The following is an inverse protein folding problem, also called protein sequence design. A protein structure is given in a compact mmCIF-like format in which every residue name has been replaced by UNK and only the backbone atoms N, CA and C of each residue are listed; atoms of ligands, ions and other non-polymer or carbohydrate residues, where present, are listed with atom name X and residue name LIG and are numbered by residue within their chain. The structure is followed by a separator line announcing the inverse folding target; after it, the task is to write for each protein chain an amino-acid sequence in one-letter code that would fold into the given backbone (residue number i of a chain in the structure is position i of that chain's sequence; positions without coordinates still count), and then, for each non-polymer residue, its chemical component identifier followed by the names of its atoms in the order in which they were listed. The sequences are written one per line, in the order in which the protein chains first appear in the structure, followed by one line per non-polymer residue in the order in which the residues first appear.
data_IF_318728402328
#
_entry.id   IF_318728402328
#
_cell.length_a   1.000
_cell.length_b   1.000
_cell.length_c   1.000
_cell.angle_alpha   90.00
_cell.angle_beta   90.00
_cell.angle_gamma   90.00
#
_symmetry.space_group_name_H-M   'P 1'
#
loop_
_entity.id
_entity.type
_entity.pdbx_description
1 polymer ?
#
# COMPACT_ATOMS: atom_id res chain seq x y z
N UNK A 1 26.66 40.08 -22.36
CA UNK A 1 27.45 38.58 -22.68
C UNK A 1 26.60 37.59 -21.97
N UNK A 2 26.04 37.13 -22.67
CA UNK A 2 25.13 35.98 -22.82
C UNK A 2 25.76 34.62 -21.53
N UNK A 3 25.26 33.81 -20.71
CA UNK A 3 25.45 33.12 -19.73
C UNK A 3 24.24 31.69 -20.36
N UNK A 4 24.91 30.71 -20.17
CA UNK A 4 24.26 29.34 -20.73
C UNK A 4 24.29 28.52 -19.97
N UNK A 5 22.25 28.31 -20.30
CA UNK A 5 21.55 27.27 -19.16
C UNK A 5 22.21 26.15 -20.07
N UNK A 6 22.76 25.53 -19.03
CA UNK A 6 22.97 23.94 -19.21
C UNK A 6 21.89 22.98 -19.33
N UNK A 7 21.79 22.44 -20.56
CA UNK A 7 20.54 21.21 -20.04
C UNK A 7 20.97 19.95 -19.38
N UNK A 8 20.55 19.18 -18.61
CA UNK A 8 20.88 17.83 -18.34
C UNK A 8 19.53 16.76 -18.92
N UNK A 9 20.27 16.20 -19.71
CA UNK A 9 20.03 15.28 -20.50
C UNK A 9 19.07 14.10 -19.73
N UNK A 10 18.27 13.60 -19.62
CA UNK A 10 17.03 12.52 -19.33
C UNK A 10 17.79 11.63 -19.30
N UNK A 11 18.14 10.73 -18.81
CA UNK A 11 18.60 9.21 -17.90
C UNK A 11 17.65 8.51 -18.41
N UNK A 12 17.63 7.72 -19.80
CA UNK A 12 16.20 6.79 -19.87
C UNK A 12 16.53 5.59 -19.40
N UNK A 13 15.78 5.76 -18.06
CA UNK A 13 15.57 3.91 -17.63
C UNK A 13 14.34 3.38 -19.05
N UNK A 14 15.03 2.40 -19.79
CA UNK A 14 13.71 2.13 -21.02
C UNK A 14 13.36 0.85 -19.46
N UNK A 15 11.47 0.71 -19.99
CA UNK A 15 10.64 -0.32 -19.25
C UNK A 15 11.06 -1.30 -19.99
N UNK A 16 11.55 -2.28 -19.48
CA UNK A 16 11.38 -3.84 -20.46
C UNK A 16 9.59 -4.07 -20.14
N UNK A 17 9.13 -3.60 -21.42
CA UNK A 17 7.60 -4.31 -21.86
C UNK A 17 8.02 -5.17 -23.34
N UNK A 18 7.85 -6.75 -22.57
CA UNK A 18 7.54 -7.50 -23.39
C UNK A 18 6.75 -8.42 -22.91
N UNK A 19 5.48 -8.06 -23.43
CA UNK A 19 4.45 -9.50 -23.60
C UNK A 19 3.14 -9.21 -23.56
N UNK A 20 3.20 -8.10 -24.74
CA UNK A 20 1.59 -7.96 -25.18
C UNK A 20 1.41 -8.18 -26.52
N UNK A 21 1.22 -9.57 -26.98
CA UNK A 21 1.02 -10.06 -28.47
C UNK A 21 -0.53 -11.10 -28.21
N UNK A 22 -1.30 -11.14 -27.78
CA UNK A 22 -2.26 -11.51 -28.86
C UNK A 22 -3.60 -10.93 -28.55
N UNK A 23 -4.47 -10.37 -29.29
CA UNK A 23 -5.49 -9.99 -29.69
C UNK A 23 -6.17 -10.74 -30.86
N UNK A 24 -6.60 -11.54 -31.33
CA UNK A 24 -7.96 -11.55 -32.12
C UNK A 24 -8.46 -12.86 -31.93
N UNK A 25 -9.90 -13.00 -31.83
CA UNK A 25 -10.78 -14.24 -32.29
C UNK A 25 -11.32 -14.56 -30.44
N UNK A 26 -12.67 -14.80 -30.43
CA UNK A 26 -14.13 -14.24 -31.21
C UNK A 26 -15.07 -13.96 -30.41
N UNK A 27 -15.81 -12.87 -30.69
CA UNK A 27 -17.55 -12.99 -30.37
C UNK A 27 -18.42 -14.46 -30.77
N UNK A 28 -18.49 -14.96 -29.93
CA UNK A 28 -19.94 -15.71 -29.83
C UNK A 28 -20.29 -16.76 -29.16
N UNK A 29 -21.65 -16.62 -28.30
CA UNK A 29 -22.74 -17.89 -27.89
C UNK A 29 -22.13 -17.80 -26.23
N UNK A 30 -23.17 -18.01 -24.86
CA UNK A 30 -23.08 -18.16 -24.17
C UNK A 30 -22.96 -19.57 -23.71
N UNK A 31 -21.73 -20.12 -23.55
CA UNK A 31 -21.33 -21.53 -23.22
C UNK A 31 -21.15 -21.60 -21.35
N UNK A 32 -21.70 -22.62 -20.91
CA UNK A 32 -22.10 -23.18 -19.62
C UNK A 32 -20.22 -23.31 -19.04
N UNK A 33 -20.29 -22.70 -18.25
CA UNK A 33 -18.84 -22.49 -17.45
C UNK A 33 -17.79 -23.40 -17.75
N UNK A 34 -16.70 -23.66 -17.87
CA UNK A 34 -15.67 -24.79 -17.99
C UNK A 34 -15.51 -25.48 -16.21
N UNK A 35 -15.39 -26.53 -16.17
CA UNK A 35 -15.08 -27.01 -14.80
C UNK A 35 -13.95 -27.08 -14.36
N UNK A 36 -12.89 -26.26 -14.66
CA UNK A 36 -11.38 -26.40 -14.57
C UNK A 36 -10.83 -24.67 -14.70
N UNK A 37 -11.97 -24.03 -14.31
CA UNK A 37 -10.86 -22.40 -14.13
C UNK A 37 -10.21 -22.47 -12.64
N UNK A 38 -9.11 -22.36 -11.98
CA UNK A 38 -8.53 -22.43 -10.95
C UNK A 38 -9.40 -20.76 -10.02
N UNK A 39 -9.66 -19.85 -10.93
CA UNK A 39 -10.33 -18.60 -9.92
C UNK A 39 -11.77 -19.54 -9.60
N UNK A 40 -12.49 -20.16 -9.90
CA UNK A 40 -13.64 -20.91 -9.83
C UNK A 40 -13.69 -21.95 -8.81
N UNK A 41 -12.37 -22.79 -8.56
CA UNK A 41 -11.99 -23.61 -7.68
C UNK A 41 -11.76 -23.51 -6.32
N UNK A 42 -10.44 -22.09 -6.47
CA UNK A 42 -10.19 -21.05 -5.47
C UNK A 42 -11.45 -20.88 -4.68
N UNK A 43 -11.80 -20.08 -5.00
CA UNK A 43 -13.21 -19.30 -4.91
C UNK A 43 -14.55 -20.46 -4.35
N UNK A 44 -14.62 -21.45 -4.74
CA UNK A 44 -15.41 -22.34 -3.44
C UNK A 44 -14.68 -22.89 -2.54
N UNK A 45 -13.25 -23.19 -2.95
CA UNK A 45 -12.13 -23.97 -1.59
C UNK A 45 -12.26 -22.59 -0.64
N UNK A 46 -12.21 -21.19 -0.58
CA UNK A 46 -11.59 -20.14 0.30
C UNK A 46 -13.05 -19.77 1.42
N UNK A 47 -14.22 -20.60 0.93
CA UNK A 47 -15.24 -20.14 1.95
C UNK A 47 -15.32 -21.91 2.53
N UNK A 48 -14.67 -22.49 2.52
CA UNK A 48 -14.81 -23.54 3.54
C UNK A 48 -13.97 -23.17 5.11
N UNK A 49 -14.64 -23.90 6.37
CA UNK A 49 -13.66 -23.45 7.42
C UNK A 49 -12.73 -24.13 7.33
N UNK A 50 -11.25 -23.35 8.11
CA UNK A 50 -10.27 -23.92 8.14
C UNK A 50 -9.46 -23.98 6.62
N UNK A 51 -10.09 -23.14 5.30
CA UNK A 51 -9.36 -23.12 4.13
C UNK A 51 -8.07 -22.60 3.86
N UNK A 52 -7.09 -22.64 5.30
CA UNK A 52 -5.96 -21.90 4.92
C UNK A 52 -4.85 -23.36 5.09
N UNK A 53 -5.51 -24.31 5.49
CA UNK A 53 -5.19 -25.59 5.93
C UNK A 53 -5.36 -26.48 4.82
N UNK A 54 -5.70 -25.89 3.63
CA UNK A 54 -5.99 -26.88 2.46
C UNK A 54 -5.04 -26.73 1.62
N UNK A 55 -4.34 -28.67 1.62
CA UNK A 55 -2.94 -28.58 1.02
C UNK A 55 -3.14 -28.58 -0.38
N UNK A 56 -4.17 -28.32 -0.88
CA UNK A 56 -4.64 -28.56 -2.66
C UNK A 56 -4.84 -26.85 -2.93
N UNK A 57 -4.61 -25.63 -1.74
CA UNK A 57 -5.21 -24.96 -2.21
C UNK A 57 -3.69 -23.86 -2.51
N UNK A 58 -2.23 -24.24 -1.59
CA UNK A 58 -1.27 -23.71 -2.29
C UNK A 58 -0.25 -23.85 -3.18
N UNK A 59 -0.73 -24.82 -4.15
CA UNK A 59 0.14 -25.17 -5.53
C UNK A 59 -0.87 -24.51 -6.60
N UNK A 60 -2.35 -24.03 -6.26
CA UNK A 60 -3.32 -23.68 -7.30
C UNK A 60 -2.86 -21.97 -7.00
N UNK A 61 -2.75 -21.49 -6.16
CA UNK A 61 -2.46 -19.50 -5.73
C UNK A 61 -0.82 -19.81 -6.29
N UNK A 62 0.05 -20.73 -6.24
CA UNK A 62 1.69 -20.43 -6.73
C UNK A 62 1.38 -20.06 -7.81
N UNK A 63 0.32 -20.42 -8.99
CA UNK A 63 0.67 -20.02 -10.23
C UNK A 63 -0.51 -19.09 -11.08
N UNK A 64 -1.20 -18.36 -9.27
CA UNK A 64 -2.39 -16.91 -9.72
C UNK A 64 -1.53 -15.77 -10.29
N UNK A 65 -2.14 -15.31 -11.00
CA UNK A 65 -1.38 -13.62 -11.43
C UNK A 65 -2.27 -12.71 -10.97
N UNK A 66 -2.02 -11.31 -10.91
CA UNK A 66 -2.60 -10.53 -10.11
C UNK A 66 -3.94 -10.23 -10.72
N UNK A 67 -4.31 -10.18 -11.57
CA UNK A 67 -5.58 -10.67 -12.33
C UNK A 67 -6.29 -11.11 -11.66
N UNK A 68 -6.02 -12.81 -11.60
CA UNK A 68 -6.85 -14.16 -10.82
C UNK A 68 -7.16 -13.59 -9.62
N UNK A 69 -5.69 -13.26 -8.71
CA UNK A 69 -6.05 -13.15 -7.64
C UNK A 69 -7.13 -11.32 -7.51
N UNK A 70 -7.23 -10.70 -7.77
CA UNK A 70 -8.06 -9.78 -8.13
C UNK A 70 -9.19 -9.97 -7.89
N UNK A 71 -9.78 -10.92 -9.20
CA UNK A 71 -11.35 -11.45 -9.66
C UNK A 71 -11.68 -12.44 -8.20
N UNK A 72 -11.00 -12.99 -7.63
CA UNK A 72 -11.42 -13.82 -6.45
C UNK A 72 -11.93 -13.04 -5.26
N UNK A 73 -10.58 -11.75 -5.12
CA UNK A 73 -11.09 -10.51 -4.07
C UNK A 73 -12.38 -10.08 -4.42
N UNK A 74 -12.57 -9.42 -5.70
CA UNK A 74 -13.69 -9.12 -6.25
C UNK A 74 -14.83 -9.56 -6.14
N UNK A 75 -14.87 -11.10 -6.18
CA UNK A 75 -16.10 -11.81 -5.93
C UNK A 75 -16.19 -11.86 -4.88
N UNK A 76 -15.61 -11.76 -3.67
CA UNK A 76 -15.80 -11.93 -1.81
C UNK A 76 -15.69 -10.63 -1.37
N UNK A 77 -15.90 -9.48 -2.11
CA UNK A 77 -15.55 -7.72 -2.05
C UNK A 77 -16.67 -7.64 -0.41
N UNK A 78 -17.88 -8.54 -0.01
CA UNK A 78 -18.46 -8.30 1.19
C UNK A 78 -17.83 -8.58 2.24
N UNK A 79 -16.99 -9.69 2.15
CA UNK A 79 -16.31 -10.32 3.30
C UNK A 79 -14.42 -10.20 3.54
N UNK A 80 -14.74 -8.88 4.11
CA UNK A 80 -13.19 -8.31 4.03
C UNK A 80 -11.93 -8.86 4.88
N UNK A 81 -12.08 -9.69 5.73
CA UNK A 81 -11.49 -10.58 6.46
C UNK A 81 -11.05 -11.87 5.71
N UNK A 82 -11.60 -12.49 4.91
CA UNK A 82 -11.45 -13.30 3.97
C UNK A 82 -10.80 -12.68 2.68
N UNK A 83 -11.10 -12.06 1.90
CA UNK A 83 -10.55 -11.00 1.17
C UNK A 83 -9.19 -10.80 1.75
N UNK A 84 -8.84 -9.86 2.93
CA UNK A 84 -7.88 -10.31 3.14
C UNK A 84 -6.47 -11.33 3.34
N UNK A 85 -7.59 -12.30 4.15
CA UNK A 85 -6.66 -13.58 4.53
C UNK A 85 -6.20 -14.17 3.49
N UNK A 86 -6.77 -14.09 2.06
CA UNK A 86 -6.85 -14.70 0.74
C UNK A 86 -5.29 -13.87 -0.11
N UNK A 87 -5.43 -12.41 -0.24
CA UNK A 87 -4.46 -11.15 -0.20
C UNK A 87 -3.13 -12.31 0.42
N UNK A 88 -3.33 -11.82 1.71
CA UNK A 88 -1.54 -12.57 2.41
C UNK A 88 -1.44 -13.53 2.02
N UNK A 89 -2.33 -15.07 1.89
CA UNK A 89 -1.81 -16.05 1.31
C UNK A 89 -0.92 -16.02 -0.14
N UNK A 90 -1.88 -15.29 -1.42
CA UNK A 90 -1.19 -15.26 -2.48
C UNK A 90 0.18 -13.79 -2.20
N UNK A 91 0.45 -13.53 -1.45
CA UNK A 91 1.45 -12.54 -1.59
C UNK A 91 2.92 -13.53 -0.82
N UNK A 92 2.16 -14.47 -0.22
CA UNK A 92 3.29 -15.60 0.40
C UNK A 92 3.66 -16.69 -0.43
N UNK A 93 3.06 -16.66 -1.41
CA UNK A 93 2.51 -18.14 -2.41
C UNK A 93 2.57 -18.07 -3.98
N UNK A 94 1.79 -17.29 -4.35
CA UNK A 94 2.09 -16.64 -5.68
C UNK A 94 3.58 -16.34 -6.18
N UNK A 95 4.08 -16.66 -7.66
CA UNK A 95 5.31 -16.32 -7.69
C UNK A 95 5.23 -14.98 -8.20
N UNK A 96 4.08 -14.59 -8.47
CA UNK A 96 3.43 -12.92 -9.23
C UNK A 96 3.26 -11.60 -8.12
N UNK A 97 3.06 -12.07 -6.93
CA UNK A 97 2.77 -11.63 -5.66
C UNK A 97 3.90 -11.62 -4.67
N UNK A 98 5.35 -12.08 -4.84
CA UNK A 98 6.11 -12.60 -3.89
C UNK A 98 7.07 -11.45 -3.88
N UNK A 99 7.28 -10.53 -5.11
CA UNK A 99 7.95 -9.38 -4.60
C UNK A 99 7.05 -7.77 -4.24
N UNK A 100 7.64 -6.83 -4.09
CA UNK A 100 6.87 -5.72 -3.98
C UNK A 100 6.41 -5.29 -5.60
N UNK A 101 6.59 -5.29 -6.61
CA UNK A 101 6.31 -4.46 -7.69
C UNK A 101 5.09 -5.23 -8.22
N UNK A 102 4.86 -6.32 -8.23
CA UNK A 102 3.36 -7.46 -7.96
C UNK A 102 2.55 -7.17 -7.30
N UNK A 103 3.06 -7.15 -5.96
CA UNK A 103 2.03 -6.49 -4.90
C UNK A 103 1.24 -5.03 -5.63
N UNK A 104 1.85 -4.49 -5.92
CA UNK A 104 1.06 -2.92 -6.54
C UNK A 104 0.57 -3.25 -7.18
N UNK A 105 1.21 -3.63 -8.29
CA UNK A 105 0.53 -4.28 -9.56
C UNK A 105 -0.82 -4.90 -8.84
N UNK A 106 -1.18 -5.73 -8.18
CA UNK A 106 -2.35 -5.47 -7.88
C UNK A 106 -3.00 -5.04 -6.86
N UNK A 107 -2.75 -4.16 -6.51
CA UNK A 107 -3.32 -3.09 -5.63
C UNK A 107 -4.00 -1.48 -6.93
N UNK A 108 -3.30 -1.53 -7.88
CA UNK A 108 -3.94 -1.13 -9.10
C UNK A 108 -4.70 -1.32 -9.28
N UNK A 109 -4.93 -3.10 -9.85
CA UNK A 109 -6.24 -3.71 -9.98
C UNK A 109 -7.32 -3.08 -9.39
N UNK A 110 -7.21 -3.72 -7.94
CA UNK A 110 -8.40 -3.58 -7.34
C UNK A 110 -8.77 -2.25 -6.89
N UNK A 111 -8.35 -1.62 -7.22
CA UNK A 111 -8.52 0.14 -6.97
C UNK A 111 -9.35 0.81 -8.50
N UNK A 112 -8.91 0.16 -9.72
CA UNK A 112 -9.40 0.10 -10.78
C UNK A 112 -10.81 -0.43 -10.41
N UNK A 113 -10.96 -1.20 -10.44
CA UNK A 113 -12.66 -2.25 -9.87
C UNK A 113 -12.91 -1.39 -8.23
N UNK A 114 -12.81 -0.58 -8.25
CA UNK A 114 -13.66 0.28 -7.29
C UNK A 114 -13.35 -0.62 -5.53
N UNK A 115 -12.87 -1.22 -6.01
CA UNK A 115 -13.06 -1.73 -4.25
C UNK A 115 -12.31 -1.32 -2.69
N UNK A 116 -12.63 0.00 -2.62
CA UNK A 116 -11.92 0.53 -1.88
C UNK A 116 -11.74 -0.21 -0.44
N UNK A 117 -13.11 -1.10 -0.03
CA UNK A 117 -13.08 -1.29 1.28
C UNK A 117 -12.11 -2.41 1.82
N UNK A 118 -12.13 -3.27 0.76
CA UNK A 118 -10.76 -4.21 0.56
C UNK A 118 -8.78 -3.30 0.46
N UNK A 119 -9.46 -2.32 -0.53
CA UNK A 119 -7.90 -1.92 -0.99
C UNK A 119 -7.67 -1.07 0.45
N UNK A 120 -8.31 -0.70 1.33
CA UNK A 120 -7.77 0.07 2.05
C UNK A 120 -7.07 -0.76 3.01
N UNK A 121 -7.40 -2.10 3.39
CA UNK A 121 -7.11 -2.99 4.40
C UNK A 121 -5.99 -3.61 4.02
N UNK A 122 -6.12 -3.86 2.79
CA UNK A 122 -4.89 -4.76 2.09
C UNK A 122 -3.43 -3.52 1.96
N UNK A 123 -3.97 -2.20 1.65
CA UNK A 123 -2.69 -1.32 2.17
C UNK A 123 -2.36 -1.01 3.16
N UNK A 124 -3.11 -1.27 3.91
CA UNK A 124 -2.82 -1.45 5.83
C UNK A 124 -1.66 -2.38 6.22
N UNK A 125 -2.26 -3.54 5.78
CA UNK A 125 -1.06 -4.51 5.65
C UNK A 125 0.03 -4.39 4.97
N UNK A 126 0.11 -4.23 3.38
CA UNK A 126 1.22 -4.31 3.35
C UNK A 126 2.50 -3.07 3.46
N UNK A 127 1.73 -1.89 3.71
CA UNK A 127 2.70 -0.56 5.14
C UNK A 127 3.40 -1.29 6.00
N UNK A 128 2.32 -1.97 6.83
CA UNK A 128 3.20 -2.97 7.90
C UNK A 128 4.21 -3.67 7.74
N UNK A 129 3.58 -4.39 6.61
CA UNK A 129 4.84 -5.14 6.05
C UNK A 129 6.08 -5.19 5.57
N UNK A 130 6.06 -4.02 4.45
CA UNK A 130 6.91 -2.80 4.43
C UNK A 130 8.04 -2.23 5.29
N UNK A 131 7.32 -1.94 6.22
CA UNK A 131 8.28 -1.22 7.61
C UNK A 131 9.33 -1.50 8.07
N UNK A 132 9.95 -2.29 7.67
CA UNK A 132 11.41 -2.60 7.68
C UNK A 132 12.31 -2.25 6.72
N UNK A 133 11.37 -1.71 5.38
CA UNK A 133 12.20 -1.48 3.75
C UNK A 133 12.39 -0.21 3.60
N UNK A 134 12.93 0.69 3.75
CA UNK A 134 12.49 1.89 2.87
C UNK A 134 12.44 2.36 1.86
N UNK A 135 12.82 1.41 1.00
CA UNK A 135 13.28 1.41 -0.52
C UNK A 135 11.73 0.90 -0.74
N UNK A 136 10.78 -0.13 -0.08
CA UNK A 136 9.74 -0.90 -0.78
C UNK A 136 8.40 0.01 0.41
N UNK A 137 8.81 1.00 0.93
CA UNK A 137 7.99 1.91 1.75
C UNK A 137 7.65 2.67 0.79
N UNK A 138 8.42 3.38 0.47
CA UNK A 138 8.95 4.50 -0.70
C UNK A 138 7.88 4.13 -2.44
N UNK A 139 8.11 2.72 -2.32
CA UNK A 139 7.29 2.32 -3.54
C UNK A 139 6.00 2.40 -3.36
N UNK A 140 5.21 1.33 -2.27
CA UNK A 140 3.49 2.03 -1.76
C UNK A 140 3.59 3.12 -2.04
N UNK A 141 3.66 4.02 -1.63
CA UNK A 141 3.72 5.35 -1.43
C UNK A 141 3.63 6.17 -3.19
N UNK A 142 4.60 5.75 -3.50
CA UNK A 142 4.57 6.02 -5.13
C UNK A 142 3.09 5.74 -5.50
N UNK A 143 2.87 4.28 -5.11
CA UNK A 143 1.47 3.84 -5.97
C UNK A 143 0.46 4.40 -5.58
N UNK A 144 0.37 5.00 -4.11
CA UNK A 144 -0.88 5.83 -3.52
C UNK A 144 -0.88 6.73 -4.25
N UNK A 145 -0.28 7.66 -4.32
CA UNK A 145 0.09 8.64 -5.27
C UNK A 145 -0.43 9.15 -6.60
N UNK A 146 -0.01 7.58 -7.18
CA UNK A 146 -0.40 7.67 -8.27
C UNK A 146 -1.80 6.83 -8.87
N UNK A 147 -2.26 6.01 -7.98
CA UNK A 147 -3.39 6.06 -7.72
C UNK A 147 -4.63 7.29 -7.27
N UNK A 148 -4.36 7.77 -6.18
CA UNK A 148 -4.98 9.59 -5.83
C UNK A 148 -5.07 10.40 -7.12
N UNK A 149 -3.94 10.20 -8.15
CA UNK A 149 -4.06 11.36 -9.03
C UNK A 149 -4.77 11.08 -10.69
N UNK A 150 -4.95 8.66 -11.08
CA UNK A 150 -5.35 8.70 -11.86
C UNK A 150 -6.63 8.27 -11.89
N UNK A 151 -7.04 7.72 -10.50
CA UNK A 151 -8.11 7.48 -10.00
C UNK A 151 -9.11 7.84 -9.00
N UNK A 152 -8.70 8.98 -8.54
CA UNK A 152 -9.20 9.75 -7.33
C UNK A 152 -9.14 8.91 -5.69
N UNK A 153 -8.11 7.71 -6.04
CA UNK A 153 -8.32 7.15 -4.80
C UNK A 153 -7.55 7.74 -3.27
N UNK A 154 -8.12 8.47 -2.32
CA UNK A 154 -7.88 8.88 -1.20
C UNK A 154 -7.76 7.65 -0.07
N UNK A 155 -6.90 7.88 0.51
CA UNK A 155 -6.51 6.63 1.51
C UNK A 155 -7.30 7.34 3.07
N UNK A 156 -7.39 6.28 3.48
CA UNK A 156 -8.21 7.08 5.05
C UNK A 156 -7.48 7.20 5.93
N UNK A 157 -7.39 7.26 7.30
CA UNK A 157 -6.90 8.02 8.54
C UNK A 157 -6.09 6.84 9.22
N UNK A 158 -6.62 5.59 9.27
CA UNK A 158 -5.59 4.18 9.54
C UNK A 158 -4.44 3.88 8.37
N UNK A 159 -4.41 4.77 7.28
CA UNK A 159 -3.72 4.02 6.38
C UNK A 159 -2.57 5.66 6.72
N UNK A 160 -2.81 6.94 6.91
CA UNK A 160 -2.23 7.35 7.08
C UNK A 160 -1.18 7.55 8.53
N UNK A 161 -1.96 7.01 9.55
CA UNK A 161 -1.45 6.71 10.99
C UNK A 161 -0.45 5.57 10.53
N UNK A 162 -0.16 4.60 9.90
CA UNK A 162 0.56 3.40 9.93
C UNK A 162 1.74 4.07 8.71
N UNK A 163 1.56 4.73 8.19
CA UNK A 163 2.57 5.39 7.19
C UNK A 163 3.52 6.18 7.87
N UNK A 164 2.83 6.97 9.03
CA UNK A 164 3.91 7.52 10.02
C UNK A 164 4.41 7.09 11.18
N UNK A 165 3.66 6.13 11.46
CA UNK A 165 4.45 4.81 12.20
C UNK A 165 5.73 4.56 11.40
N UNK A 166 5.20 3.96 10.33
CA UNK A 166 6.36 3.44 9.75
C UNK A 166 7.51 3.98 9.18
N UNK A 167 7.56 5.23 9.01
CA UNK A 167 8.28 6.30 8.58
C UNK A 167 9.36 6.81 10.10
N UNK A 168 8.47 6.67 11.05
CA UNK A 168 9.06 7.19 12.33
C UNK A 168 9.98 5.88 12.85
N UNK A 169 9.92 4.65 12.58
CA UNK A 169 10.76 3.25 12.88
C UNK A 169 11.97 3.39 11.81
N UNK A 170 11.84 3.69 10.43
CA UNK A 170 12.76 3.96 9.41
C UNK A 170 13.43 4.93 9.68
N UNK A 171 13.29 6.08 10.76
CA UNK A 171 13.93 7.34 10.32
C UNK A 171 13.87 7.99 9.10
N UNK A 172 12.72 8.55 8.76
CA UNK A 172 12.79 9.22 7.58
C UNK A 172 11.60 10.40 8.00
N UNK A 173 12.80 11.48 8.71
CA UNK A 173 11.54 12.51 9.17
C UNK A 173 11.26 13.41 8.19
N UNK A 174 11.57 13.72 6.70
CA UNK A 174 11.24 14.97 6.24
C UNK A 174 10.01 14.16 5.08
N UNK A 175 10.11 13.08 5.11
CA UNK A 175 8.96 12.30 4.32
C UNK A 175 8.01 12.10 5.27
N UNK A 176 8.01 11.96 6.69
CA UNK A 176 7.29 11.44 7.85
C UNK A 176 6.04 13.02 7.83
N UNK A 177 6.72 14.18 7.84
CA UNK A 177 6.30 15.94 7.88
C UNK A 177 5.80 15.73 6.93
N UNK A 178 6.07 15.27 5.41
CA UNK A 178 5.29 15.48 4.24
C UNK A 178 3.47 14.83 4.05
N UNK A 179 3.96 13.74 4.59
CA UNK A 179 2.69 12.55 5.11
C UNK A 179 1.94 13.28 6.00
N UNK A 180 2.16 13.99 7.30
CA UNK A 180 1.04 14.66 7.57
C UNK A 180 0.69 15.62 7.63
N UNK A 181 1.46 16.57 7.06
CA UNK A 181 0.71 17.77 6.11
C UNK A 181 -0.27 17.07 5.66
N UNK A 182 -0.24 16.66 4.39
CA UNK A 182 -0.86 15.52 3.65
C UNK A 182 -2.24 15.64 4.10
N UNK A 183 -2.05 14.46 5.43
CA UNK A 183 -3.17 14.14 6.63
C UNK A 183 -4.10 15.64 6.69
N UNK A 184 -3.53 16.37 7.19
CA UNK A 184 -4.31 17.39 7.43
C UNK A 184 -5.09 17.92 6.19
N UNK A 185 -4.20 17.85 5.05
CA UNK A 185 -5.28 18.77 4.13
C UNK A 185 -5.92 18.14 3.30
N UNK A 186 -6.21 16.82 3.70
CA UNK A 186 -7.28 15.92 3.64
C UNK A 186 -8.29 15.42 4.49
N UNK A 187 -8.19 16.74 5.49
CA UNK A 187 -9.51 17.04 6.45
C UNK A 187 -9.21 16.08 7.78
N UNK A 188 -8.49 15.79 8.26
CA UNK A 188 -7.90 14.47 9.20
C UNK A 188 -7.68 15.23 10.43
N UNK A 189 -8.07 15.18 11.53
CA UNK A 189 -7.55 15.41 12.62
C UNK A 189 -6.57 14.45 13.24
N UNK A 190 -5.40 14.79 13.44
CA UNK A 190 -3.96 14.07 13.85
C UNK A 190 -4.63 14.20 15.05
N UNK A 191 -4.25 12.67 15.93
CA UNK A 191 -4.23 12.32 17.15
C UNK A 191 -2.72 11.89 18.00
N UNK A 192 -2.60 12.17 19.45
CA UNK A 192 -1.34 12.06 19.85
C UNK A 192 -0.31 11.07 19.23
N UNK A 193 -0.77 10.03 18.87
CA UNK A 193 0.12 9.22 18.33
C UNK A 193 0.57 9.91 16.90
N UNK A 194 0.08 10.49 16.16
CA UNK A 194 0.48 10.56 15.30
C UNK A 194 1.82 11.70 15.00
N UNK A 195 1.38 12.79 15.99
CA UNK A 195 2.09 13.85 16.33
C UNK A 195 3.58 13.05 17.15
N UNK A 196 3.40 12.02 17.89
CA UNK A 196 4.80 11.67 18.64
C UNK A 196 5.09 10.55 17.75
N UNK A 197 4.66 10.34 16.79
CA UNK A 197 5.49 9.83 15.40
C UNK A 197 6.12 10.65 14.35
N UNK A 198 6.33 11.87 14.37
CA UNK A 198 6.68 12.59 13.50
C UNK A 198 7.39 13.77 14.40
N UNK A 199 7.45 14.02 15.32
CA UNK A 199 8.52 14.39 16.31
C UNK A 199 8.99 13.64 16.60
N UNK A 200 9.25 12.20 16.91
CA UNK A 200 10.40 10.82 17.03
C UNK A 200 11.04 11.19 15.50
N UNK A 201 10.42 10.75 14.32
CA UNK A 201 10.94 10.80 13.51
C UNK A 201 12.13 12.17 12.56
N UNK A 202 11.35 13.52 13.66
CA UNK A 202 12.30 14.39 12.89
C UNK A 202 13.49 14.41 14.23
N UNK A 203 13.29 14.59 15.76
CA UNK A 203 14.53 14.40 16.22
C UNK A 203 15.41 13.45 15.66
N UNK A 204 15.07 11.88 15.35
CA UNK A 204 16.52 11.17 14.98
C UNK A 204 17.23 11.42 13.36
N UNK A 205 16.15 12.49 12.39
CA UNK A 205 17.13 13.43 11.36
C UNK A 205 17.63 14.34 11.85
N UNK A 206 18.08 14.83 12.92
CA UNK A 206 18.68 16.14 13.10
C UNK A 206 17.56 17.25 12.91
N UNK A 207 16.41 17.41 12.60
CA UNK A 207 15.44 18.45 12.61
C UNK A 207 14.95 19.11 13.98
N UNK A 208 15.89 19.19 15.06
CA UNK A 208 15.04 19.06 16.26
C UNK A 208 14.36 20.78 16.38
N UNK A 209 14.25 21.59 15.48
CA UNK A 209 13.50 23.17 15.43
C UNK A 209 12.38 22.71 14.47
N UNK A 210 12.31 22.16 13.83
CA UNK A 210 11.14 21.58 13.32
C UNK A 210 10.18 20.37 14.67
N UNK A 211 10.88 19.56 14.91
CA UNK A 211 10.31 19.17 16.50
C UNK A 211 9.96 19.66 17.35
N UNK A 212 10.59 20.87 17.56
CA UNK A 212 10.25 21.68 18.95
C UNK A 212 9.18 22.31 18.63
N UNK A 213 8.53 22.94 17.42
CA UNK A 213 7.36 23.50 16.89
C UNK A 213 6.19 22.62 16.57
N UNK A 214 6.18 21.39 16.69
CA UNK A 214 5.78 20.57 16.83
C UNK A 214 4.95 20.04 18.17
N UNK A 215 5.84 20.14 19.39
CA UNK A 215 5.95 19.84 20.90
C UNK A 215 5.00 21.25 20.77
N UNK A 216 5.22 22.43 20.67
CA UNK A 216 4.73 23.70 21.06
C UNK A 216 3.09 23.56 20.39
N UNK A 217 3.10 23.18 19.35
CA UNK A 217 1.34 23.33 18.52
C UNK A 217 0.81 22.20 19.69
N UNK A 218 1.17 21.10 19.76
CA UNK A 218 0.69 19.79 20.52
C UNK A 218 0.36 20.42 21.86
N UNK A 219 1.15 21.38 22.92
CA UNK A 219 0.97 21.93 24.43
C UNK A 219 -0.31 23.04 23.80
N UNK A 220 -0.02 23.28 22.89
CA UNK A 220 -1.37 24.87 22.81
C UNK A 220 -2.35 23.64 22.75
N UNK A 221 -2.80 22.47 21.96
CA UNK A 221 -3.78 21.71 21.40
C UNK A 221 -4.51 21.30 22.98
N UNK A 222 -3.50 21.10 23.93
CA UNK A 222 -3.79 20.20 25.10
C UNK A 222 -3.82 18.49 25.32
N UNK A 223 -3.24 18.51 23.95
CA UNK A 223 -2.84 17.17 24.12
C UNK A 223 -1.75 16.74 24.57
N UNK A 224 -1.52 15.45 25.68
CA UNK A 224 -0.42 15.36 26.21
C UNK A 224 0.17 13.83 26.09
N UNK A 225 1.37 14.56 25.57
CA UNK A 225 2.56 13.18 24.87
C UNK A 225 3.36 13.13 26.20
N UNK A 226 3.22 11.70 26.02
CA UNK A 226 4.03 10.75 26.82
C UNK A 226 5.64 10.80 27.33
N UNK A 227 5.80 10.97 28.24
CA UNK A 227 7.55 11.47 29.29
C UNK A 227 8.61 10.96 28.01
N UNK A 228 8.46 9.77 27.48
CA UNK A 228 9.49 9.69 26.07
C UNK A 228 9.65 10.51 25.53
N UNK A 229 9.13 11.12 24.81
CA UNK A 229 9.19 12.18 23.73
C UNK A 229 10.09 13.42 24.23
N UNK A 230 10.12 13.88 25.48
CA UNK A 230 11.10 15.27 26.07
C UNK A 230 12.22 14.45 26.39
N UNK A 231 12.57 13.27 26.81
CA UNK A 231 13.97 12.67 26.99
C UNK A 231 14.51 12.38 25.33
N UNK A 232 13.31 12.39 24.27
CA UNK A 232 14.11 11.99 22.76
C UNK A 232 14.65 13.83 22.24
N UNK A 233 14.15 14.75 22.51
CA UNK A 233 14.56 15.99 22.46
C UNK A 233 15.81 16.85 23.00
N UNK A 234 16.39 16.13 24.07
CA UNK A 234 17.41 16.33 24.69
C UNK A 234 18.66 16.04 24.47
#
# INVERSE_FOLDING_TARGET
MLIRVAKLQALSLKPHFHAFQFLSLLCTTPHPGPLNDPVFEISAMIKKPNWQNNIRLKPLVSHLNPHSVSRIIASHSRDIPLCLNFFKLACKQSTYCYDIDGRIQLLYILASDNSFGVLHKVLIWLIKECCSSQVDLLKIMAAIEYMRGKIGFRVNYPCYSTLLMCLAKLDVGSVAFSVFKRMLEDGFIAGELDYRNVINALCKNGFVQAAEMFVSRVLKLGLALDVYIYDSIN
#
